data_IF_422936791980
#
_entry.id   IF_422936791980
#
_cell.length_a   1.000
_cell.length_b   1.000
_cell.length_c   1.000
_cell.angle_alpha   90.00
_cell.angle_beta   90.00
_cell.angle_gamma   90.00
#
_symmetry.space_group_name_H-M   'P 1'
#
loop_
_entity.id
_entity.type
_entity.pdbx_description
1 polymer ?
#
# COMPACT_ATOMS: atom_id res chain seq x y z
N UNK A 1 15.04 -12.77 13.05
CA UNK A 1 14.32 -13.35 11.52
C UNK A 1 12.83 -13.58 11.68
N UNK A 2 11.99 -12.21 10.88
CA UNK A 2 10.84 -11.87 11.07
C UNK A 2 9.84 -12.49 10.15
N UNK A 3 8.77 -12.61 10.25
CA UNK A 3 7.70 -13.17 9.27
C UNK A 3 7.00 -12.35 8.43
N UNK A 4 7.09 -11.76 7.13
CA UNK A 4 6.75 -10.53 6.88
C UNK A 4 5.84 -11.04 5.46
N UNK A 5 4.18 -10.15 5.17
CA UNK A 5 3.78 -10.67 3.97
C UNK A 5 3.52 -9.35 3.44
N UNK A 6 3.58 -9.84 1.98
CA UNK A 6 2.82 -8.82 1.07
C UNK A 6 1.70 -8.67 0.37
N UNK A 7 0.53 -8.67 0.32
CA UNK A 7 -0.32 -7.96 -0.04
C UNK A 7 -0.37 -7.52 -1.60
N UNK A 8 0.03 -8.12 -2.56
CA UNK A 8 0.15 -7.10 -3.81
C UNK A 8 1.28 -7.15 -4.01
N UNK A 9 2.26 -7.49 -4.56
CA UNK A 9 3.60 -7.95 -4.83
C UNK A 9 3.69 -7.04 -6.46
N UNK A 10 3.15 -5.61 -6.92
CA UNK A 10 3.09 -5.11 -7.54
C UNK A 10 5.12 -4.31 -7.85
N UNK A 11 4.87 -3.10 -8.33
CA UNK A 11 5.68 -2.39 -8.31
C UNK A 11 7.02 -1.89 -6.83
N UNK A 12 5.79 -1.18 -6.14
CA UNK A 12 6.45 -1.13 -4.96
C UNK A 12 6.45 -2.36 -3.70
N UNK A 13 5.49 -3.35 -3.94
CA UNK A 13 5.49 -4.45 -2.97
C UNK A 13 6.35 -5.46 -3.56
N UNK A 14 7.14 -5.91 -4.61
CA UNK A 14 8.00 -6.71 -5.04
C UNK A 14 9.19 -5.67 -4.47
N UNK A 15 9.78 -4.22 -4.63
CA UNK A 15 10.58 -4.34 -4.04
C UNK A 15 10.95 -3.97 -2.86
N UNK A 16 10.12 -3.62 -1.79
CA UNK A 16 9.94 -4.14 -0.53
C UNK A 16 10.19 -5.87 -0.02
N UNK A 17 9.55 -6.24 -1.10
CA UNK A 17 9.97 -7.67 -0.51
C UNK A 17 11.79 -8.10 -0.90
N UNK A 18 11.53 -7.48 -2.00
CA UNK A 18 13.60 -7.98 -2.27
C UNK A 18 14.37 -7.64 -0.96
N UNK A 19 13.83 -6.24 -0.55
CA UNK A 19 14.70 -5.52 0.23
C UNK A 19 14.92 -6.26 1.67
N UNK A 20 13.60 -6.69 2.18
CA UNK A 20 13.03 -7.50 3.69
C UNK A 20 13.75 -8.93 3.36
N UNK A 21 13.82 -9.41 2.10
CA UNK A 21 14.69 -11.00 2.01
C UNK A 21 16.17 -10.40 2.01
N UNK A 22 16.43 -9.53 1.75
CA UNK A 22 18.18 -9.16 1.79
C UNK A 22 18.41 -9.20 3.47
N UNK A 23 17.56 -8.60 3.87
CA UNK A 23 17.85 -8.35 5.20
C UNK A 23 17.45 -9.67 6.21
N UNK A 24 17.16 -10.76 5.42
CA UNK A 24 17.35 -11.85 6.00
C UNK A 24 15.88 -12.36 6.67
N UNK A 25 14.57 -11.50 6.45
CA UNK A 25 13.47 -12.18 6.46
C UNK A 25 12.69 -13.22 5.81
N UNK A 26 11.90 -14.01 6.43
CA UNK A 26 10.73 -14.80 5.63
C UNK A 26 10.19 -13.85 5.14
N UNK A 27 9.90 -13.93 3.70
CA UNK A 27 8.73 -13.30 2.78
C UNK A 27 7.57 -14.17 2.27
N UNK A 28 6.28 -14.11 2.81
CA UNK A 28 5.03 -14.22 1.98
C UNK A 28 4.32 -13.20 1.39
N UNK A 29 4.23 -13.82 -0.58
CA UNK A 29 3.85 -12.90 -1.23
C UNK A 29 2.81 -12.48 -2.06
N UNK A 30 2.06 -12.06 -2.29
CA UNK A 30 0.83 -12.53 -3.12
C UNK A 30 0.28 -11.47 -4.31
N UNK A 31 -0.24 -12.13 -5.62
CA UNK A 31 -0.23 -11.35 -6.55
C UNK A 31 -1.70 -12.03 -6.95
N UNK A 32 -2.72 -11.28 -7.58
CA UNK A 32 -3.91 -11.37 -8.59
C UNK A 32 -3.51 -12.40 -9.85
N UNK A 33 -2.63 -12.04 -10.50
CA UNK A 33 -2.24 -12.60 -11.97
C UNK A 33 -1.28 -13.76 -11.72
N UNK A 34 -2.06 -14.82 -12.19
CA UNK A 34 -1.12 -16.05 -12.47
C UNK A 34 0.07 -16.16 -13.08
N UNK A 35 -0.34 -15.39 -14.14
CA UNK A 35 0.96 -15.51 -14.60
C UNK A 35 2.16 -14.26 -14.08
N UNK A 36 1.70 -13.84 -13.02
CA UNK A 36 2.90 -13.08 -12.20
C UNK A 36 3.70 -14.26 -11.78
N UNK A 37 2.85 -14.97 -10.83
CA UNK A 37 3.12 -16.29 -9.93
C UNK A 37 4.93 -16.99 -10.22
N UNK A 38 5.34 -17.06 -11.61
CA UNK A 38 6.18 -17.39 -11.80
C UNK A 38 7.61 -16.12 -10.97
N UNK A 39 7.95 -15.09 -11.35
CA UNK A 39 7.96 -14.07 -11.18
C UNK A 39 8.17 -13.46 -9.42
N UNK A 40 6.78 -14.10 -9.07
CA UNK A 40 6.68 -13.89 -7.84
C UNK A 40 7.86 -14.11 -6.65
N UNK A 41 7.88 -15.67 -7.27
CA UNK A 41 8.86 -17.17 -6.46
C UNK A 41 10.13 -16.45 -6.70
N UNK A 42 10.39 -15.68 -7.20
CA UNK A 42 11.93 -15.31 -7.43
C UNK A 42 12.50 -14.31 -6.32
N UNK A 43 10.94 -13.40 -5.93
CA UNK A 43 11.31 -12.33 -5.05
C UNK A 43 10.85 -12.73 -3.31
N UNK A 44 9.98 -13.93 -3.57
CA UNK A 44 9.95 -14.37 -2.19
C UNK A 44 9.60 -15.48 -1.56
N UNK A 45 9.72 -16.29 -0.44
CA UNK A 45 9.67 -17.76 0.00
C UNK A 45 8.49 -18.21 -0.44
N UNK A 46 7.17 -17.54 0.05
CA UNK A 46 6.22 -18.25 -0.60
C UNK A 46 5.61 -17.47 -1.21
N UNK A 47 5.02 -17.70 -2.13
CA UNK A 47 4.22 -16.97 -3.17
C UNK A 47 2.68 -17.81 -3.60
N UNK A 48 1.71 -16.56 -3.03
CA UNK A 48 0.18 -16.57 -3.14
C UNK A 48 -0.64 -16.17 -4.22
N UNK A 49 -1.95 -16.84 -4.81
CA UNK A 49 -2.85 -16.21 -5.65
C UNK A 49 -3.56 -15.75 -4.74
N UNK A 50 -4.30 -14.67 -4.71
CA UNK A 50 -4.53 -13.63 -4.30
C UNK A 50 -5.65 -12.67 -4.97
N UNK A 51 -6.82 -13.20 -4.90
CA UNK A 51 -7.48 -12.05 -5.45
C UNK A 51 -8.29 -11.60 -4.23
N UNK A 52 -8.50 -10.52 -3.19
CA UNK A 52 -9.10 -9.81 -2.50
C UNK A 52 -10.27 -9.43 -2.73
N UNK A 53 -10.83 -9.07 -3.48
CA UNK A 53 -12.73 -9.23 -4.25
C UNK A 53 -12.84 -10.30 -4.05
N UNK A 54 -12.31 -11.56 -3.54
CA UNK A 54 -13.18 -13.03 -3.85
C UNK A 54 -13.26 -12.93 -2.17
N UNK A 55 -14.82 -13.10 -1.94
CA UNK A 55 -15.52 -13.47 -0.48
C UNK A 55 -14.45 -14.88 -0.14
N UNK A 56 -14.08 -16.04 -0.71
CA UNK A 56 -13.70 -17.10 -0.37
C UNK A 56 -11.96 -16.84 -0.46
N UNK A 57 -11.55 -16.03 -0.83
CA UNK A 57 -9.81 -16.19 -0.82
C UNK A 57 -9.56 -16.38 0.70
N UNK A 58 -8.54 -17.26 0.43
CA UNK A 58 -7.19 -18.28 1.73
C UNK A 58 -6.35 -17.19 2.12
N UNK A 59 -7.00 -16.42 3.32
CA UNK A 59 -6.07 -15.66 4.27
C UNK A 59 -5.30 -16.43 5.53
N UNK A 60 -5.27 -17.92 5.06
CA UNK A 60 -4.64 -18.35 6.34
C UNK A 60 -3.14 -18.43 6.62
N UNK A 61 -2.22 -17.58 5.74
CA UNK A 61 -0.93 -17.09 5.62
C UNK A 61 -0.53 -15.86 6.83
N UNK A 62 -1.63 -14.91 7.14
CA UNK A 62 -2.18 -14.29 8.46
C UNK A 62 -1.36 -14.82 9.66
N UNK A 63 -1.55 -16.15 9.66
CA UNK A 63 -1.55 -16.74 11.27
C UNK A 63 0.03 -16.14 11.89
N UNK A 64 0.83 -16.15 10.68
CA UNK A 64 2.00 -16.56 11.40
C UNK A 64 3.00 -15.00 10.64
N UNK A 65 2.66 -13.95 10.48
CA UNK A 65 2.96 -13.03 10.17
C UNK A 65 3.23 -12.02 11.57
N UNK A 66 4.58 -11.47 11.50
CA UNK A 66 5.40 -10.12 12.33
C UNK A 66 4.92 -8.58 11.83
N UNK A 67 4.54 -8.71 10.41
CA UNK A 67 4.46 -7.71 9.67
C UNK A 67 3.74 -8.04 8.21
N UNK A 68 2.71 -6.64 8.19
CA UNK A 68 1.88 -7.03 6.80
C UNK A 68 1.87 -6.08 5.82
N UNK A 69 2.46 -6.10 4.65
CA UNK A 69 2.41 -4.55 3.54
C UNK A 69 1.02 -4.77 3.12
N UNK A 70 0.39 -3.93 2.65
CA UNK A 70 -0.76 -3.65 2.01
C UNK A 70 -0.66 -2.65 0.71
N UNK A 71 0.11 -3.44 -0.31
CA UNK A 71 0.60 -2.43 -1.62
C UNK A 71 -0.30 -3.17 -2.92
N UNK A 72 -1.30 -2.84 -2.58
CA UNK A 72 -2.85 -3.33 -3.83
C UNK A 72 -2.91 -1.91 -4.27
N UNK A 73 -2.76 -2.13 -6.10
CA UNK A 73 -3.28 -0.75 -6.50
C UNK A 73 -4.53 -1.66 -7.87
N UNK A 74 -5.97 -0.87 -8.17
CA UNK A 74 -6.47 -1.26 -8.98
C UNK A 74 -5.86 -0.71 -10.67
N UNK A 75 -6.16 -1.64 -11.24
CA UNK A 75 -5.85 -1.72 -12.77
C UNK A 75 -7.00 -1.42 -13.31
N UNK A 76 -7.85 -0.73 -12.72
CA UNK A 76 -9.24 0.00 -13.76
C UNK A 76 -9.42 1.14 -12.79
N UNK A 77 -10.23 2.11 -13.95
CA UNK A 77 -10.37 3.68 -12.75
C UNK A 77 -11.81 3.36 -11.49
N UNK A 78 -12.77 3.66 -11.65
CA UNK A 78 -13.70 3.85 -11.03
C UNK A 78 -13.99 2.13 -9.97
N UNK A 79 -14.24 1.20 -11.15
CA UNK A 79 -14.46 -0.07 -10.54
C UNK A 79 -13.74 -0.41 -10.07
N UNK A 80 -12.51 -0.83 -10.49
CA UNK A 80 -11.21 -1.22 -9.96
C UNK A 80 -11.12 -0.59 -8.26
N UNK A 81 -11.55 0.42 -8.34
CA UNK A 81 -11.16 1.09 -6.61
C UNK A 81 -12.14 0.75 -6.06
N UNK A 82 -13.41 0.78 -6.09
CA UNK A 82 -14.74 0.07 -5.93
C UNK A 82 -14.38 -1.21 -4.85
N UNK A 83 -13.77 -2.53 -5.92
CA UNK A 83 -13.92 -3.49 -6.51
C UNK A 83 -12.17 -3.61 -4.65
N UNK A 84 -11.28 -3.18 -5.36
CA UNK A 84 -9.80 -3.50 -4.28
C UNK A 84 -10.06 -2.42 -3.02
N UNK A 85 -10.48 -1.29 -2.85
CA UNK A 85 -10.49 -0.94 -1.86
C UNK A 85 -11.81 -0.80 -0.66
N UNK A 86 -13.45 -1.05 -1.38
CA UNK A 86 -14.41 -1.44 -0.02
C UNK A 86 -14.25 -2.65 -0.15
N UNK A 87 -14.08 -3.47 -1.47
CA UNK A 87 -14.66 -5.32 -0.84
C UNK A 87 -13.67 -6.26 -0.49
N UNK A 88 -12.32 -5.82 -0.81
CA UNK A 88 -11.43 -6.64 -1.30
C UNK A 88 -10.65 -6.37 0.56
N UNK A 89 -10.35 -4.88 0.57
CA UNK A 89 -9.90 -4.40 2.56
C UNK A 89 -10.89 -5.21 3.31
N UNK A 90 -12.53 -5.19 3.33
CA UNK A 90 -12.85 -5.94 4.02
C UNK A 90 -13.17 -7.13 3.86
N UNK A 91 -12.60 -7.51 3.14
CA UNK A 91 -12.08 -9.51 3.27
C UNK A 91 -11.19 -9.47 4.06
N UNK A 92 -9.76 -8.52 3.84
CA UNK A 92 -8.66 -8.63 4.45
C UNK A 92 -8.93 -8.30 6.06
N UNK A 93 -9.78 -7.07 6.23
CA UNK A 93 -10.09 -6.83 7.79
C UNK A 93 -10.52 -8.07 8.58
N UNK A 94 -11.73 -8.32 7.77
CA UNK A 94 -12.51 -9.49 8.34
C UNK A 94 -11.62 -10.59 8.66
N UNK A 95 -10.25 -11.24 7.67
CA UNK A 95 -9.68 -12.07 8.14
C UNK A 95 -8.84 -11.80 8.90
N UNK A 96 -8.24 -10.67 8.85
CA UNK A 96 -7.88 -9.83 10.51
C UNK A 96 -8.00 -10.05 12.03
N UNK A 97 -9.42 -9.44 11.29
CA UNK A 97 -9.88 -9.97 13.13
C UNK A 97 -10.14 -11.39 13.66
N UNK A 98 -10.50 -12.41 12.50
CA UNK A 98 -10.29 -13.69 12.53
C UNK A 98 -9.15 -14.20 13.20
N UNK A 99 -8.35 -13.87 13.15
CA UNK A 99 -6.79 -13.99 12.96
C UNK A 99 -6.60 -14.64 14.78
N UNK A 100 -6.20 -15.71 14.90
CA UNK A 100 -5.92 -16.52 16.24
C UNK A 100 -4.68 -16.22 16.93
N UNK A 101 -3.80 -16.30 16.10
CA UNK A 101 -2.43 -15.68 16.31
C UNK A 101 -2.32 -14.45 17.26
N UNK A 102 -2.27 -14.34 18.62
CA UNK A 102 -1.84 -13.63 19.54
C UNK A 102 -0.43 -12.67 19.75
N UNK A 103 0.16 -13.13 18.17
CA UNK A 103 1.67 -12.74 18.09
C UNK A 103 1.26 -10.79 17.25
N UNK A 104 1.91 -10.23 17.87
CA UNK A 104 2.25 -8.36 17.79
C UNK A 104 2.27 -8.64 16.03
N UNK A 105 1.46 -7.80 15.49
CA UNK A 105 1.53 -7.63 14.02
C UNK A 105 0.77 -6.38 13.26
N UNK A 106 2.32 -5.62 13.01
CA UNK A 106 2.85 -4.75 12.08
C UNK A 106 1.92 -4.51 10.78
N UNK A 107 0.82 -3.77 10.72
CA UNK A 107 0.44 -3.21 9.35
C UNK A 107 0.66 -2.04 9.29
N UNK A 108 1.42 -2.34 7.79
CA UNK A 108 1.56 -0.78 6.92
C UNK A 108 0.59 -0.73 5.41
N UNK A 109 0.39 0.33 5.18
CA UNK A 109 -0.70 0.17 4.11
C UNK A 109 0.02 1.45 3.47
N UNK A 110 0.27 1.22 1.96
CA UNK A 110 0.58 2.25 1.15
C UNK A 110 -0.48 2.99 0.17
N UNK A 111 -1.35 4.23 0.73
CA UNK A 111 -1.58 5.29 0.31
C UNK A 111 -1.40 6.17 -0.43
N UNK A 112 -2.35 7.31 -1.02
CA UNK A 112 -1.84 8.62 -1.74
C UNK A 112 -1.93 9.51 -1.14
N UNK A 113 -1.18 10.63 -1.44
CA UNK A 113 -0.99 12.27 -0.84
C UNK A 113 -2.54 12.86 -1.72
N UNK A 114 -2.37 12.50 -2.66
CA UNK A 114 -3.83 12.47 -3.34
C UNK A 114 -5.41 13.06 -2.54
N UNK A 115 -5.07 11.74 -1.28
CA UNK A 115 -6.37 12.43 -0.63
C UNK A 115 -6.36 13.63 0.15
N UNK A 116 -5.63 14.27 0.16
CA UNK A 116 -5.36 15.74 0.52
C UNK A 116 -6.45 16.78 -0.27
N UNK A 117 -6.16 16.21 -1.94
CA UNK A 117 -6.71 17.31 -2.62
C UNK A 117 -6.12 18.06 -3.20
N UNK A 118 -6.50 19.51 -3.44
CA UNK A 118 -5.62 20.52 -4.10
C UNK A 118 -5.37 21.69 -2.78
N UNK A 119 -4.33 21.55 -1.93
CA UNK A 119 -4.35 22.88 -1.12
C UNK A 119 -3.71 23.77 -1.47
N UNK A 120 -3.66 24.71 -2.75
CA UNK A 120 -3.28 25.13 -3.53
C UNK A 120 -1.83 25.77 -2.99
N UNK A 121 -0.95 24.93 -2.16
CA UNK A 121 0.63 24.70 -2.23
C UNK A 121 0.52 24.83 -0.69
N UNK A 122 -0.19 24.29 0.10
CA UNK A 122 -0.33 24.82 1.61
C UNK A 122 0.67 23.46 1.95
N UNK A 123 0.85 23.49 3.19
CA UNK A 123 1.77 22.24 3.52
C UNK A 123 0.46 21.57 4.42
N UNK A 124 0.24 20.29 4.23
CA UNK A 124 -0.24 19.18 4.86
C UNK A 124 0.71 18.28 5.73
N UNK A 125 -0.43 17.66 7.10
CA UNK A 125 0.19 17.17 7.20
C UNK A 125 -0.59 15.70 8.07
N UNK A 126 -0.91 14.75 8.85
CA UNK A 126 -1.51 13.66 8.94
C UNK A 126 -2.83 14.05 9.83
N UNK A 127 -2.88 15.08 10.27
CA UNK A 127 -3.92 15.57 10.54
C UNK A 127 -4.64 16.89 9.81
N UNK A 128 -4.67 17.11 8.70
CA UNK A 128 -5.14 18.55 7.94
C UNK A 128 -6.33 17.52 7.01
N UNK A 129 -7.06 17.96 7.05
CA UNK A 129 -8.61 17.50 6.27
C UNK A 129 -8.41 16.78 4.75
N UNK A 130 -8.78 15.57 4.56
CA UNK A 130 -9.20 15.39 3.63
C UNK A 130 -10.01 15.69 2.52
N UNK A 131 -9.83 15.23 0.91
CA UNK A 131 -10.83 15.83 0.24
C UNK A 131 -11.84 14.59 -0.27
N UNK A 132 -12.83 14.44 0.56
CA UNK A 132 -13.86 13.57 0.23
C UNK A 132 -14.68 13.82 -0.58
N UNK A 133 -14.96 15.02 -1.35
CA UNK A 133 -15.69 15.62 -2.41
C UNK A 133 -15.57 14.59 -3.59
N UNK A 134 -14.12 13.94 -3.67
CA UNK A 134 -13.85 13.51 -4.74
C UNK A 134 -14.04 12.01 -4.58
N UNK A 135 -14.77 11.01 -5.14
CA UNK A 135 -15.00 9.70 -4.45
C UNK A 135 -14.35 8.86 -4.45
N UNK A 136 -12.84 8.93 -5.03
CA UNK A 136 -11.43 8.14 -5.07
C UNK A 136 -11.09 8.26 -3.86
N UNK A 137 -11.37 9.40 -3.34
CA UNK A 137 -10.20 9.82 -2.25
C UNK A 137 -11.55 9.79 -1.05
N UNK A 138 -12.75 9.65 -1.25
CA UNK A 138 -13.40 9.41 -0.16
C UNK A 138 -13.22 7.66 0.15
N UNK A 139 -13.42 6.86 -0.85
CA UNK A 139 -13.00 5.38 -0.62
C UNK A 139 -11.72 4.84 -0.05
N UNK A 140 -10.53 5.84 -0.70
CA UNK A 140 -9.23 5.79 -0.50
C UNK A 140 -9.38 6.28 1.81
N UNK A 141 -10.08 7.38 1.85
CA UNK A 141 -10.33 7.77 3.08
C UNK A 141 -10.85 6.37 4.37
N UNK A 142 -12.13 6.06 3.85
CA UNK A 142 -12.68 4.74 4.46
C UNK A 142 -11.86 3.69 4.23
N UNK A 143 -10.87 3.11 3.49
CA UNK A 143 -10.25 2.18 3.13
C UNK A 143 -9.05 2.11 4.62
N UNK A 144 -8.31 3.80 4.47
CA UNK A 144 -7.55 3.86 5.80
C UNK A 144 -8.20 3.62 7.38
N UNK A 145 -9.62 4.03 7.06
CA UNK A 145 -10.09 4.30 8.34
C UNK A 145 -10.66 2.61 9.08
N UNK A 146 -10.93 2.07 7.77
CA UNK A 146 -11.34 0.79 8.26
C UNK A 146 -10.18 0.00 8.50
N UNK A 147 -8.91 0.37 8.23
CA UNK A 147 -7.75 -0.83 8.94
C UNK A 147 -7.57 -0.43 10.31
N UNK A 148 -7.24 1.49 10.85
CA UNK A 148 -6.76 2.18 11.51
C UNK A 148 -7.92 1.72 12.81
N UNK A 149 -9.06 1.21 12.31
CA UNK A 149 -10.12 1.14 13.72
C UNK A 149 -10.34 -0.61 13.40
N UNK A 150 -9.70 -1.46 13.07
CA UNK A 150 -9.04 -2.95 13.26
C UNK A 150 -9.13 -2.93 14.86
N UNK A 151 -10.83 -3.95 15.15
CA UNK A 151 -10.85 -3.83 16.87
C UNK A 151 -9.33 -5.06 17.06
N UNK A 152 -8.15 -5.07 17.55
CA UNK A 152 -7.17 -6.00 18.09
C UNK A 152 -6.29 -5.18 18.04
N UNK A 153 -5.66 -5.68 20.21
CA UNK A 153 -4.75 -4.78 20.26
C UNK A 153 -3.25 -5.13 19.92
N UNK A 154 -3.27 -6.61 19.42
CA UNK A 154 -1.66 -6.72 18.92
C UNK A 154 -1.98 -6.28 17.81
N UNK A 155 -2.23 -5.46 17.04
CA UNK A 155 -2.06 -5.33 15.83
C UNK A 155 -2.15 -3.46 15.62
N UNK A 156 -0.77 -3.33 15.34
CA UNK A 156 -0.40 -1.27 15.10
C UNK A 156 -0.67 -1.08 12.83
N UNK A 157 -1.22 0.09 12.97
CA UNK A 157 -1.35 0.59 11.87
C UNK A 157 -0.87 1.47 11.73
N UNK A 158 0.24 1.83 10.64
CA UNK A 158 0.64 2.76 9.90
C UNK A 158 -0.03 2.68 8.63
N UNK A 159 -0.64 4.40 7.88
CA UNK A 159 -0.60 4.31 6.88
C UNK A 159 0.45 4.74 6.05
N UNK A 160 0.87 5.18 5.04
CA UNK A 160 1.90 6.19 3.98
C UNK A 160 0.98 6.43 2.97
N UNK A 161 1.00 7.93 3.20
CA UNK A 161 0.07 8.58 1.88
C UNK A 161 1.35 8.77 0.99
N UNK A 162 1.53 8.15 -0.38
CA UNK A 162 2.84 8.33 -0.71
C UNK A 162 2.46 9.75 -2.26
N UNK A 163 3.59 10.61 -2.22
CA UNK A 163 3.59 10.97 -3.75
C UNK A 163 3.39 10.15 -5.26
N UNK A 164 3.88 11.24 -6.09
CA UNK A 164 4.08 10.42 -7.25
C UNK A 164 5.26 9.43 -7.18
N UNK A 165 5.01 8.38 -7.48
CA UNK A 165 6.02 7.27 -7.29
C UNK A 165 6.94 6.99 -8.20
N UNK A 166 8.54 7.51 -8.59
CA UNK A 166 9.33 7.10 -9.31
C UNK A 166 10.58 6.17 -8.81
N UNK A 167 11.20 6.19 -9.61
CA UNK A 167 12.50 4.97 -9.86
C UNK A 167 13.00 3.88 -11.46
N UNK A 168 13.86 2.98 -10.60
CA UNK A 168 13.33 2.41 -11.88
C UNK A 168 12.64 1.91 -12.96
N UNK A 169 12.49 1.81 -13.78
CA UNK A 169 11.17 1.62 -14.57
C UNK A 169 9.95 2.23 -14.35
N UNK A 170 10.12 3.38 -13.56
CA UNK A 170 8.90 4.60 -13.34
C UNK A 170 10.24 6.02 -13.84
N UNK A 171 10.34 6.18 -14.62
CA UNK A 171 11.36 7.34 -15.26
C UNK A 171 10.36 8.74 -15.08
N UNK A 172 10.48 9.42 -14.49
CA UNK A 172 9.87 11.25 -13.87
C UNK A 172 9.86 11.40 -15.57
N UNK A 173 11.33 11.91 -15.81
CA UNK A 173 12.06 12.11 -17.33
C UNK A 173 10.72 11.69 -18.46
N UNK A 174 10.67 9.99 -18.55
CA UNK A 174 10.15 9.69 -19.58
C UNK A 174 8.87 10.30 -19.41
N UNK A 175 8.09 10.36 -18.33
CA UNK A 175 6.96 10.71 -17.98
C UNK A 175 7.00 12.09 -18.64
N UNK A 176 7.44 13.20 -17.84
CA UNK A 176 7.27 13.95 -18.35
C UNK A 176 7.38 14.52 -19.94
N UNK A 177 8.11 13.96 -20.60
CA UNK A 177 7.98 14.35 -21.68
C UNK A 177 7.07 13.11 -22.60
N UNK A 178 6.31 12.50 -22.04
CA UNK A 178 4.89 11.83 -22.86
C UNK A 178 4.20 13.04 -22.16
N UNK A 179 4.15 14.02 -21.63
CA UNK A 179 3.20 15.00 -21.12
C UNK A 179 3.14 16.04 -22.25
N UNK A 180 4.46 16.36 -23.14
CA UNK A 180 4.95 17.35 -23.62
C UNK A 180 4.34 17.34 -24.74
N UNK A 181 4.01 18.92 -24.84
CA UNK A 181 2.83 19.06 -26.09
C UNK A 181 1.31 18.86 -25.69
N UNK A 182 1.08 18.02 -24.87
CA UNK A 182 -0.31 17.82 -24.45
C UNK A 182 -1.05 18.46 -23.11
N UNK A 183 -2.30 19.03 -23.40
CA UNK A 183 -3.05 19.87 -22.59
C UNK A 183 -3.18 19.33 -21.18
N UNK A 184 -2.57 19.44 -20.68
CA UNK A 184 -3.21 18.97 -19.06
C UNK A 184 -3.98 19.77 -17.93
N UNK A 185 -4.99 18.95 -18.00
CA UNK A 185 -5.91 19.63 -17.20
C UNK A 185 -5.53 20.08 -15.41
N UNK A 186 -5.12 20.96 -15.08
CA UNK A 186 -4.04 21.26 -14.29
C UNK A 186 -3.77 22.76 -14.55
N UNK A 187 -3.33 23.85 -13.61
CA UNK A 187 -3.09 24.54 -13.16
C UNK A 187 -1.42 24.01 -13.05
N UNK A 188 -0.88 25.11 -13.96
CA UNK A 188 0.65 24.94 -14.16
C UNK A 188 1.23 25.01 -13.10
N UNK A 189 0.85 25.53 -11.94
CA UNK A 189 1.55 26.18 -10.31
C UNK A 189 1.20 25.41 -9.11
N UNK A 190 0.57 23.98 -9.51
CA UNK A 190 0.86 23.12 -8.93
C UNK A 190 2.34 22.78 -8.55
N UNK A 191 2.25 22.30 -6.77
CA UNK A 191 3.33 21.55 -6.60
C UNK A 191 3.60 20.28 -6.63
N UNK A 192 4.02 19.11 -7.21
CA UNK A 192 3.99 17.75 -7.58
C UNK A 192 4.41 17.44 -6.08
N UNK A 193 3.60 16.49 -5.45
CA UNK A 193 4.84 15.67 -4.25
C UNK A 193 5.33 14.52 -5.16
N UNK A 194 6.52 13.85 -5.10
CA UNK A 194 6.94 12.73 -5.23
C UNK A 194 7.68 12.26 -4.15
N UNK A 195 7.45 10.74 -4.46
CA UNK A 195 8.37 9.73 -3.34
C UNK A 195 9.55 9.10 -4.26
N UNK A 196 10.15 8.84 -3.71
CA UNK A 196 11.26 7.68 -4.57
C UNK A 196 11.08 6.36 -3.97
N UNK A 197 11.03 5.41 -5.54
CA UNK A 197 11.13 4.00 -4.43
C UNK A 197 11.93 3.37 -3.42
N UNK A 198 13.28 3.91 -3.46
CA UNK A 198 14.40 4.11 -2.37
C UNK A 198 13.72 4.42 -0.99
N UNK A 199 13.36 5.13 -0.65
CA UNK A 199 13.06 6.10 0.16
C UNK A 199 11.62 5.06 0.45
N UNK A 200 10.26 4.94 -0.39
CA UNK A 200 9.16 4.39 -0.21
C UNK A 200 9.38 2.76 1.25
N UNK A 201 10.55 2.39 0.64
CA UNK A 201 11.49 1.14 0.94
C UNK A 201 11.72 1.46 2.69
N UNK A 202 12.47 2.07 2.08
CA UNK A 202 13.14 2.56 3.58
C UNK A 202 12.08 2.37 4.46
N UNK A 203 11.06 3.53 4.50
CA UNK A 203 9.87 3.85 5.52
C UNK A 203 8.75 2.91 5.61
N UNK A 204 8.68 2.03 4.86
CA UNK A 204 8.32 0.16 5.04
C UNK A 204 9.15 -0.16 5.97
N UNK A 205 10.41 -0.62 6.03
CA UNK A 205 11.20 -1.03 6.75
C UNK A 205 11.11 -0.11 8.12
N UNK A 206 11.28 1.02 8.23
CA UNK A 206 11.33 1.81 8.87
C UNK A 206 9.95 1.41 10.03
N UNK A 207 8.54 1.67 9.33
CA UNK A 207 7.58 1.34 9.77
C UNK A 207 7.52 0.09 10.35
N UNK A 208 8.15 -0.75 10.56
CA UNK A 208 8.43 -2.78 10.60
C UNK A 208 9.43 -2.50 11.78
N UNK A 209 10.05 -1.93 11.84
CA UNK A 209 11.27 -1.71 12.56
C UNK A 209 10.95 -0.91 14.34
N UNK A 210 10.21 0.20 13.75
CA UNK A 210 10.20 1.05 15.07
C UNK A 210 9.22 1.04 16.05
N UNK A 211 8.07 0.02 15.07
CA UNK A 211 6.52 0.16 15.81
C UNK A 211 6.07 1.40 15.85
N UNK A 212 6.16 2.01 14.71
CA UNK A 212 5.33 3.14 14.31
C UNK A 212 3.69 2.84 14.80
N UNK A 213 3.67 3.51 16.42
CA UNK A 213 2.10 3.79 16.75
C UNK A 213 1.20 4.62 15.78
N UNK A 214 -0.03 3.88 15.54
CA UNK A 214 -1.52 4.57 14.57
C UNK A 214 -0.88 6.20 14.13
N UNK A 215 0.70 5.64 13.22
CA UNK A 215 1.02 7.11 12.60
C UNK A 215 0.67 7.40 11.11
N UNK A 216 0.19 8.49 10.22
CA UNK A 216 0.35 8.67 9.01
C UNK A 216 1.93 9.40 8.70
N UNK A 217 2.66 8.19 7.83
CA UNK A 217 3.82 8.86 7.47
C UNK A 217 3.49 9.46 6.27
N UNK A 218 4.18 10.98 6.17
CA UNK A 218 4.57 11.55 4.87
C UNK A 218 5.56 10.74 4.74
N UNK A 219 6.26 10.56 2.97
CA UNK A 219 7.41 9.74 2.66
C UNK A 219 7.27 10.52 1.06
#
# INVERSE_FOLDING_TARGET
>A
MAVFGVVGCGYVGSDVAVQLKYAGHHLIGTTRSPERMPALRDVVHEAHQLDLTDAAADFAFLEHLDGLLISVAPTQQTEGYNGVFASGLRNLTRALRCRRSTRNLHLTMISTAGVYGDQQGNVVDEDSPLDTSNPVNALLASAEDLLRNIDRPDTQVCVLRLGGIYGPGRDMVAMIRRAAGQQVPKNGNAIPAWSSIVDITRGVHFAFEEALEIGRAHV
#
